data_IF_953038603835
#
_entry.id   IF_953038603835
#
_cell.length_a   1.000
_cell.length_b   1.000
_cell.length_c   1.000
_cell.angle_alpha   90.00
_cell.angle_beta   90.00
_cell.angle_gamma   90.00
#
_symmetry.space_group_name_H-M   'P 1'
#
loop_
_entity.id
_entity.type
_entity.pdbx_description
1 polymer ?
#
# COMPACT_ATOMS: atom_id res chain seq x y z
N UNK A 1 -26.73 47.54 23.39
CA UNK A 1 -25.75 48.02 23.52
C UNK A 1 -25.21 46.16 22.84
N UNK A 2 -25.55 45.26 22.04
CA UNK A 2 -24.54 45.18 20.88
C UNK A 2 -22.75 43.88 22.14
N UNK A 3 -22.62 42.54 21.78
CA UNK A 3 -22.79 42.41 20.11
C UNK A 3 -22.03 40.37 21.04
N UNK A 4 -22.56 39.47 20.76
CA UNK A 4 -22.61 39.02 19.41
C UNK A 4 -20.94 37.62 19.51
N UNK A 5 -21.47 36.33 18.73
CA UNK A 5 -21.01 35.58 18.21
C UNK A 5 -19.45 34.79 18.40
N UNK A 6 -19.81 33.27 18.21
CA UNK A 6 -19.03 32.18 18.87
C UNK A 6 -19.46 30.91 18.45
N UNK A 7 -20.22 31.00 17.41
CA UNK A 7 -21.28 29.40 17.17
C UNK A 7 -20.54 29.15 15.72
N UNK A 8 -18.96 28.68 16.05
CA UNK A 8 -18.42 27.70 14.85
C UNK A 8 -18.92 26.47 14.79
N UNK A 9 -19.89 26.47 13.38
CA UNK A 9 -20.04 25.16 12.99
C UNK A 9 -19.24 24.83 12.26
N UNK A 10 -18.36 23.73 12.88
CA UNK A 10 -17.71 22.99 12.47
C UNK A 10 -19.01 22.01 11.53
N UNK A 11 -19.55 22.11 10.71
CA UNK A 11 -20.19 20.96 9.70
C UNK A 11 -19.34 20.35 8.78
N UNK A 12 -18.68 19.14 9.46
CA UNK A 12 -17.96 18.05 8.40
C UNK A 12 -19.08 17.30 8.18
N UNK A 13 -19.12 17.34 7.15
CA UNK A 13 -19.60 17.25 6.01
C UNK A 13 -19.19 15.80 5.68
N UNK A 14 -19.56 14.83 6.11
CA UNK A 14 -19.82 13.38 6.14
C UNK A 14 -20.99 13.35 5.43
N UNK A 15 -21.49 13.50 3.97
CA UNK A 15 -22.46 12.64 3.32
C UNK A 15 -22.20 11.16 3.92
N UNK A 16 -23.40 11.18 4.01
CA UNK A 16 -23.40 9.37 3.57
C UNK A 16 -23.58 8.58 2.29
N UNK A 17 -22.62 7.28 2.63
CA UNK A 17 -23.08 6.52 1.14
C UNK A 17 -23.66 6.72 0.33
N UNK A 18 -25.41 6.89 0.79
CA UNK A 18 -26.51 6.92 -0.42
C UNK A 18 -26.12 7.87 -0.78
N UNK A 19 -25.83 9.25 -0.26
CA UNK A 19 -26.14 10.56 -0.74
C UNK A 19 -25.14 10.89 -1.61
N UNK A 20 -23.70 10.15 -1.22
CA UNK A 20 -22.99 10.18 -2.57
C UNK A 20 -22.91 9.55 -3.79
N UNK A 21 -23.78 8.30 -3.52
CA UNK A 21 -24.21 7.37 -4.36
C UNK A 21 -25.51 8.12 -5.67
N UNK A 22 -26.09 8.91 -5.14
CA UNK A 22 -27.30 9.79 -5.72
C UNK A 22 -26.46 11.05 -6.27
N UNK A 23 -25.47 11.51 -6.14
CA UNK A 23 -24.42 12.72 -6.27
C UNK A 23 -23.89 12.29 -7.74
N UNK A 24 -23.42 10.76 -7.49
CA UNK A 24 -22.73 10.08 -8.35
C UNK A 24 -23.21 10.01 -9.92
N UNK A 25 -24.64 9.75 -9.78
CA UNK A 25 -25.34 9.15 -10.73
C UNK A 25 -25.75 10.69 -12.03
N UNK A 26 -25.29 11.95 -11.60
CA UNK A 26 -25.03 13.16 -12.62
C UNK A 26 -23.67 13.01 -13.19
N UNK A 27 -22.83 12.66 -12.35
CA UNK A 27 -21.47 12.60 -12.86
C UNK A 27 -21.50 11.89 -14.37
N UNK A 28 -20.40 12.92 -14.91
CA UNK A 28 -19.96 11.69 -16.03
C UNK A 28 -19.13 10.19 -15.81
N UNK A 29 -19.12 9.55 -17.03
CA UNK A 29 -18.78 8.12 -16.44
C UNK A 29 -17.45 7.62 -15.99
N UNK A 30 -16.28 8.46 -16.69
CA UNK A 30 -15.41 8.74 -16.50
C UNK A 30 -14.58 9.02 -15.15
N UNK A 31 -15.80 9.98 -14.77
CA UNK A 31 -15.22 10.79 -12.92
C UNK A 31 -15.90 9.72 -12.63
N UNK A 32 -17.14 9.10 -11.94
CA UNK A 32 -17.51 8.22 -11.26
C UNK A 32 -16.55 6.38 -11.49
N UNK A 33 -16.24 6.84 -12.29
CA UNK A 33 -14.68 5.46 -12.40
C UNK A 33 -13.81 5.60 -11.43
N UNK A 34 -13.37 7.16 -11.34
CA UNK A 34 -12.08 7.95 -10.75
C UNK A 34 -12.51 7.63 -9.73
N UNK A 35 -13.74 8.40 -9.30
CA UNK A 35 -14.35 8.20 -7.80
C UNK A 35 -14.21 6.81 -6.79
N UNK A 36 -14.61 6.38 -7.51
CA UNK A 36 -15.15 4.55 -7.30
C UNK A 36 -13.62 4.06 -7.02
N UNK A 37 -12.50 4.43 -7.81
CA UNK A 37 -11.21 3.98 -7.78
C UNK A 37 -10.54 4.32 -6.32
N UNK A 38 -10.39 5.59 -6.37
CA UNK A 38 -10.15 6.45 -4.73
C UNK A 38 -10.83 5.82 -3.66
N UNK A 39 -12.39 5.48 -3.81
CA UNK A 39 -13.33 5.12 -2.75
C UNK A 39 -12.57 3.82 -2.41
N UNK A 40 -12.11 2.84 -3.33
CA UNK A 40 -11.68 1.12 -3.22
C UNK A 40 -10.17 1.70 -3.01
N UNK A 41 -9.36 2.31 -2.96
CA UNK A 41 -7.66 2.33 -2.59
C UNK A 41 -7.85 2.97 -1.17
N UNK A 42 -9.09 3.87 -0.67
CA UNK A 42 -9.25 3.95 0.60
C UNK A 42 -9.42 2.88 1.52
N UNK A 43 -10.44 2.34 1.45
CA UNK A 43 -11.04 1.28 1.81
C UNK A 43 -10.28 -0.18 2.34
N UNK A 44 -9.02 -0.19 0.54
CA UNK A 44 -8.10 -1.39 0.94
C UNK A 44 -7.26 -0.93 1.81
N UNK A 45 -6.84 0.10 1.87
CA UNK A 45 -5.53 0.64 2.95
C UNK A 45 -6.08 0.60 4.17
N UNK A 46 -7.50 0.86 4.34
CA UNK A 46 -8.00 0.97 6.14
C UNK A 46 -7.84 -0.75 6.56
N UNK A 47 -8.68 -1.64 4.96
CA UNK A 47 -8.22 -3.06 5.79
C UNK A 47 -6.79 -3.36 5.73
N UNK A 48 -6.27 -3.10 4.94
CA UNK A 48 -4.65 -3.47 4.96
C UNK A 48 -4.16 -2.76 6.55
N UNK A 49 -4.34 -1.29 6.83
CA UNK A 49 -3.83 -1.12 8.36
C UNK A 49 -4.55 -2.00 9.12
N UNK A 50 -5.58 -2.74 9.31
CA UNK A 50 -6.28 -3.07 9.73
C UNK A 50 -5.67 -4.57 10.40
N UNK A 51 -5.03 -5.20 9.09
CA UNK A 51 -4.69 -6.35 8.96
C UNK A 51 -3.13 -6.33 10.10
N UNK A 52 -2.52 -5.41 8.87
CA UNK A 52 -1.36 -5.39 9.32
C UNK A 52 -0.95 -4.85 11.28
N UNK A 53 -2.11 -4.54 11.49
CA UNK A 53 -1.60 -4.38 13.55
C UNK A 53 -2.39 -5.01 14.32
N UNK A 54 -2.94 -6.31 13.18
CA UNK A 54 -3.28 -7.39 14.10
C UNK A 54 -2.06 -8.34 14.11
N UNK A 55 -0.66 -8.44 12.99
CA UNK A 55 -0.17 -9.31 12.06
C UNK A 55 1.34 -9.18 13.17
N UNK A 56 1.50 -10.38 14.00
CA UNK A 56 2.61 -10.89 14.60
C UNK A 56 3.58 -11.50 14.56
N UNK A 57 3.28 -12.18 13.11
CA UNK A 57 4.80 -12.61 12.19
C UNK A 57 5.21 -11.35 11.27
N UNK A 58 6.71 -11.40 11.81
CA UNK A 58 7.18 -10.53 11.46
C UNK A 58 7.54 -10.55 10.03
N UNK A 59 7.85 -11.31 9.22
CA UNK A 59 8.08 -11.88 8.14
C UNK A 59 6.67 -12.16 7.14
N UNK A 60 5.37 -12.16 7.75
CA UNK A 60 4.51 -11.47 7.09
C UNK A 60 4.10 -10.70 7.11
N UNK A 61 4.36 -9.70 8.26
CA UNK A 61 4.18 -8.22 8.42
C UNK A 61 4.91 -7.46 6.87
N UNK A 62 5.97 -7.62 7.13
CA UNK A 62 7.14 -7.09 6.44
C UNK A 62 6.51 -7.25 4.74
N UNK A 63 6.40 -8.32 4.46
CA UNK A 63 5.51 -9.02 2.58
C UNK A 63 4.64 -8.06 2.97
N UNK A 64 3.24 -8.35 3.37
CA UNK A 64 2.54 -7.62 3.48
C UNK A 64 2.62 -5.84 3.68
N UNK A 65 3.42 -5.64 4.10
CA UNK A 65 3.79 -3.98 3.59
C UNK A 65 4.41 -3.91 2.13
N UNK A 66 5.21 -4.77 2.41
CA UNK A 66 6.25 -4.42 0.15
C UNK A 66 5.21 -4.74 -0.82
N UNK A 67 4.07 -6.09 -0.60
CA UNK A 67 2.98 -5.77 -1.25
C UNK A 67 2.06 -5.11 -1.77
N UNK A 68 1.82 -4.33 -0.51
CA UNK A 68 0.89 -2.79 -0.36
C UNK A 68 1.89 -1.79 -0.79
N UNK A 69 2.86 -1.20 -0.70
CA UNK A 69 3.64 -0.58 -1.14
C UNK A 69 3.44 -0.53 -2.91
N UNK A 70 3.89 -1.68 -3.62
CA UNK A 70 3.79 -1.96 -4.54
C UNK A 70 2.82 -1.76 -5.14
N UNK A 71 1.82 -2.35 -4.49
CA UNK A 71 -0.23 -2.18 -5.34
C UNK A 71 -0.36 -0.55 -5.14
N UNK A 72 0.00 0.05 -4.07
CA UNK A 72 -0.50 1.61 -4.31
C UNK A 72 0.51 2.49 -5.00
N UNK A 73 1.70 1.96 -5.74
CA UNK A 73 2.94 2.76 -6.35
C UNK A 73 2.50 2.25 -7.71
N UNK A 74 2.05 1.30 -8.19
CA UNK A 74 1.62 0.59 -9.77
C UNK A 74 3.04 0.43 -9.53
N UNK A 75 4.03 -0.18 -8.86
CA UNK A 75 5.27 -0.87 -9.38
C UNK A 75 5.26 -2.61 -9.36
N UNK A 76 6.01 -2.92 -10.49
CA UNK A 76 6.47 -4.37 -11.09
C UNK A 76 7.10 -4.98 -10.22
N UNK A 77 7.82 -4.13 -9.00
CA UNK A 77 9.00 -4.59 -8.34
C UNK A 77 9.16 -3.73 -6.76
N UNK A 78 9.70 -4.58 -6.13
CA UNK A 78 9.57 -3.93 -4.75
C UNK A 78 10.93 -5.08 -3.88
N UNK A 79 11.85 -4.12 -3.04
CA UNK A 79 12.91 -5.07 -1.76
C UNK A 79 12.84 -4.16 -0.89
N UNK A 80 12.67 -5.14 0.60
CA UNK A 80 12.62 -4.52 1.92
C UNK A 80 14.18 -4.73 1.79
N UNK A 81 14.44 -4.50 3.04
CA UNK A 81 15.90 -4.56 3.70
C UNK A 81 15.75 -4.56 5.20
N UNK A 82 16.30 -5.13 5.82
CA UNK A 82 16.60 -5.04 7.54
C UNK A 82 17.90 -4.53 7.71
N UNK A 83 18.34 -3.70 8.85
CA UNK A 83 19.32 -3.15 9.39
C UNK A 83 19.74 -4.57 10.19
N UNK A 84 21.20 -4.65 10.24
CA UNK A 84 21.77 -5.61 11.07
C UNK A 84 22.46 -5.16 12.25
N UNK A 85 23.10 -5.80 12.62
CA UNK A 85 23.91 -5.22 14.28
C UNK A 85 24.85 -3.99 13.67
N UNK A 86 25.58 -4.98 12.62
CA UNK A 86 26.72 -4.19 12.36
C UNK A 86 26.45 -2.60 11.31
N UNK A 87 25.32 -2.70 11.20
CA UNK A 87 24.26 -0.91 10.21
C UNK A 87 24.59 -1.35 9.07
N UNK A 88 23.94 -2.66 8.60
CA UNK A 88 24.44 -3.04 7.44
C UNK A 88 23.20 -3.27 7.03
N UNK A 89 23.00 -2.96 5.74
CA UNK A 89 21.84 -3.79 5.14
C UNK A 89 21.44 -5.03 4.57
N UNK A 90 20.39 -5.94 5.29
CA UNK A 90 20.24 -7.11 5.02
C UNK A 90 19.26 -7.35 3.70
N UNK A 91 19.28 -7.88 2.67
CA UNK A 91 18.17 -8.42 1.83
C UNK A 91 16.92 -8.82 2.76
N UNK A 92 15.61 -8.59 3.03
CA UNK A 92 14.89 -9.21 4.16
C UNK A 92 13.74 -10.03 2.92
N UNK A 93 13.68 -8.71 1.76
CA UNK A 93 12.30 -9.21 0.65
C UNK A 93 12.44 -9.21 -0.58
N UNK A 94 12.35 -9.47 -1.82
CA UNK A 94 12.98 -9.55 -3.15
C UNK A 94 11.25 -9.81 -4.08
N UNK A 95 10.24 -9.08 -4.41
CA UNK A 95 9.21 -9.21 -5.27
C UNK A 95 9.43 -8.25 -6.59
N UNK A 96 9.78 -9.04 -7.67
CA UNK A 96 9.73 -8.51 -9.24
C UNK A 96 8.42 -9.60 -9.52
N UNK A 97 7.41 -8.73 -10.36
CA UNK A 97 6.20 -9.85 -11.26
C UNK A 97 6.79 -10.12 -12.19
N UNK A 98 7.23 -9.10 -13.17
CA UNK A 98 7.96 -8.96 -14.85
C UNK A 98 8.72 -10.43 -14.98
N UNK A 99 9.59 -10.91 -13.91
CA UNK A 99 10.73 -11.80 -13.42
C UNK A 99 10.66 -12.74 -13.13
N UNK A 100 9.46 -12.99 -12.41
CA UNK A 100 8.70 -14.28 -12.04
C UNK A 100 9.74 -14.39 -10.49
N UNK A 101 10.37 -13.22 -9.89
CA UNK A 101 10.73 -13.60 -8.83
C UNK A 101 10.32 -13.45 -7.47
N UNK A 102 10.37 -13.98 -6.48
CA UNK A 102 9.68 -13.89 -4.95
C UNK A 102 11.14 -14.80 -4.08
N UNK A 103 11.64 -13.83 -3.17
CA UNK A 103 12.56 -14.10 -2.38
C UNK A 103 12.65 -13.85 -1.26
N UNK A 104 13.27 -14.39 -0.20
CA UNK A 104 12.79 -14.04 1.36
C UNK A 104 11.35 -14.08 1.70
N UNK A 105 11.11 -12.84 2.78
CA UNK A 105 10.00 -13.00 3.47
C UNK A 105 9.34 -14.49 3.59
N UNK A 106 7.98 -14.78 3.36
CA UNK A 106 7.15 -16.03 3.16
C UNK A 106 7.24 -16.99 2.16
N UNK A 107 8.16 -16.83 1.20
CA UNK A 107 8.54 -17.31 0.15
C UNK A 107 9.27 -18.84 0.34
N UNK A 108 9.94 -18.69 1.59
CA UNK A 108 11.02 -19.84 1.97
C UNK A 108 12.13 -20.00 1.42
N UNK A 109 12.59 -19.04 0.42
CA UNK A 109 13.46 -19.14 -0.79
C UNK A 109 14.40 -18.10 -0.20
N UNK A 110 15.88 -18.51 -0.25
CA UNK A 110 17.02 -17.62 -0.07
C UNK A 110 17.00 -16.50 -0.74
N UNK A 111 17.86 -15.36 -0.14
CA UNK A 111 18.02 -14.45 -1.43
C UNK A 111 19.38 -14.08 -2.08
N UNK A 112 19.29 -15.13 -3.29
CA UNK A 112 20.48 -14.85 -4.18
C UNK A 112 20.63 -14.34 -4.93
N UNK A 113 21.30 -13.00 -5.01
CA UNK A 113 21.78 -12.07 -5.61
C UNK A 113 22.55 -12.70 -7.09
N UNK A 114 23.38 -13.46 -6.63
CA UNK A 114 24.74 -13.88 -7.77
C UNK A 114 24.26 -15.54 -7.78
N UNK A 115 23.83 -16.26 -8.84
CA UNK A 115 24.31 -17.11 -8.99
C UNK A 115 25.46 -17.20 -9.59
N UNK A 116 27.08 -17.52 -8.78
CA UNK A 116 28.21 -17.63 -10.03
C UNK A 116 27.90 -18.27 -11.10
N UNK A 117 27.52 -17.83 -12.06
CA UNK A 117 27.25 -18.69 -13.44
C UNK A 117 27.24 -17.92 -15.10
N UNK A 118 26.56 -16.55 -14.92
CA UNK A 118 26.79 -15.76 -15.62
C UNK A 118 27.25 -14.08 -16.10
N UNK A 119 28.07 -14.40 -15.80
CA UNK A 119 29.08 -13.31 -16.56
C UNK A 119 29.08 -13.37 -18.04
N UNK A 120 28.23 -13.11 -18.92
CA UNK A 120 28.83 -13.46 -20.30
C UNK A 120 29.51 -12.15 -20.63
N UNK A 121 30.78 -12.66 -20.75
CA UNK A 121 31.41 -11.46 -21.39
C UNK A 121 31.40 -11.68 -22.81
N UNK A 122 30.82 -10.46 -23.57
CA UNK A 122 30.64 -9.85 -24.57
C UNK A 122 32.39 -9.24 -24.79
#
# INVERSE_FOLDING_TARGET
MSNNNGKGKQQSVLFSQAEISKLLESVPSNLRTYINSLQNQISNMSAIGLALSKEKDMEKLLEMILLEAKRISNADGGTLYMMIDDQRLKFSIMITNSLNIHMGGTSGKEISLFSPGKIVYG
#
